data_IF_248956418823
#
_entry.id   IF_248956418823
#
_cell.length_a   1.000
_cell.length_b   1.000
_cell.length_c   1.000
_cell.angle_alpha   90.00
_cell.angle_beta   90.00
_cell.angle_gamma   90.00
#
_symmetry.space_group_name_H-M   'P 1'
#
loop_
_entity.id
_entity.type
_entity.pdbx_description
1 polymer ?
#
# COMPACT_ATOMS: atom_id res chain seq x y z
N UNK A 1 9.81 -8.05 -2.23
CA UNK A 1 9.18 -7.12 -1.57
C UNK A 1 9.74 -5.78 -1.35
N UNK A 2 8.55 -5.23 -1.12
CA UNK A 2 8.47 -3.64 -0.74
C UNK A 2 8.10 -3.18 0.42
N UNK A 3 8.86 -2.42 1.23
CA UNK A 3 8.70 -2.14 2.78
C UNK A 3 8.60 -0.48 2.42
N UNK A 4 7.48 0.06 3.01
CA UNK A 4 7.82 1.68 2.82
C UNK A 4 6.97 1.90 4.06
N UNK A 5 7.47 2.77 4.98
CA UNK A 5 7.56 3.59 6.17
C UNK A 5 6.69 5.05 5.90
N UNK A 6 5.57 5.72 6.57
CA UNK A 6 5.04 6.61 6.92
C UNK A 6 5.66 7.47 8.14
N UNK A 7 5.59 8.59 8.16
CA UNK A 7 5.80 8.86 9.84
C UNK A 7 4.94 10.72 9.53
N UNK A 8 3.74 10.75 10.57
CA UNK A 8 2.37 11.77 10.51
C UNK A 8 2.89 12.55 11.75
N UNK A 9 3.07 13.56 11.86
CA UNK A 9 3.05 14.57 12.71
C UNK A 9 2.03 15.56 12.91
N UNK A 10 1.15 15.34 13.75
CA UNK A 10 -0.28 16.42 14.14
C UNK A 10 0.33 16.90 15.27
N UNK A 11 0.32 18.45 15.43
CA UNK A 11 -0.07 19.43 16.59
C UNK A 11 -1.20 20.40 16.68
N UNK A 12 -1.74 20.64 17.81
CA UNK A 12 -2.70 21.33 17.81
C UNK A 12 -3.19 22.35 18.88
N UNK A 13 -2.63 23.38 19.00
CA UNK A 13 -2.87 23.94 20.43
C UNK A 13 -3.26 25.14 20.12
N UNK A 14 -4.28 25.67 21.68
CA UNK A 14 -4.46 26.87 22.03
C UNK A 14 -3.97 28.03 22.11
N UNK A 15 -3.55 29.33 21.29
CA UNK A 15 -2.38 30.07 21.64
C UNK A 15 -2.52 30.84 23.08
N UNK A 16 -1.07 31.16 23.36
CA UNK A 16 -1.46 31.56 25.08
C UNK A 16 -2.02 30.57 25.96
N UNK A 17 -3.26 30.19 26.21
CA UNK A 17 -3.30 28.68 27.25
C UNK A 17 -2.10 27.37 26.84
N UNK A 18 -1.87 27.18 25.76
CA UNK A 18 -0.75 25.74 25.84
C UNK A 18 0.28 26.22 25.86
N UNK A 19 1.11 27.67 26.72
CA UNK A 19 2.40 27.77 27.22
C UNK A 19 2.55 28.15 28.85
N UNK A 20 0.94 27.55 29.21
CA UNK A 20 1.45 27.66 30.78
C UNK A 20 2.23 26.43 31.37
N UNK A 21 3.06 26.83 32.27
CA UNK A 21 3.48 25.80 32.90
C UNK A 21 2.57 25.18 33.76
N UNK A 22 2.62 23.77 34.00
CA UNK A 22 2.05 22.98 34.53
C UNK A 22 0.68 22.53 33.83
N UNK A 23 0.18 23.26 33.27
CA UNK A 23 -1.28 23.25 33.09
C UNK A 23 -1.05 23.19 30.93
N UNK A 24 -0.30 23.86 30.24
CA UNK A 24 -0.56 23.64 29.30
C UNK A 24 -0.56 22.38 28.71
N UNK A 25 -0.19 21.28 28.81
CA UNK A 25 -1.02 20.01 27.90
C UNK A 25 -2.48 20.24 27.84
N UNK A 26 -2.76 20.75 28.71
CA UNK A 26 -4.55 20.34 28.79
C UNK A 26 -4.99 21.17 27.78
N UNK A 27 -4.60 22.15 26.82
CA UNK A 27 -4.45 22.98 25.67
C UNK A 27 -3.94 22.53 24.22
N UNK A 28 -3.10 21.35 24.62
CA UNK A 28 -2.71 21.21 23.61
C UNK A 28 -3.08 19.66 22.93
N UNK A 29 -2.84 19.24 21.50
CA UNK A 29 -2.91 17.99 21.17
C UNK A 29 -1.96 17.86 20.26
N UNK A 30 -0.98 16.83 20.87
CA UNK A 30 -0.16 16.18 20.08
C UNK A 30 -0.60 14.63 19.67
N UNK A 31 -0.76 14.20 18.24
CA UNK A 31 -0.86 13.40 17.26
C UNK A 31 0.46 12.42 16.35
N UNK A 32 0.73 11.66 16.81
CA UNK A 32 1.94 10.60 16.09
C UNK A 32 1.49 9.71 15.39
N UNK A 33 1.10 9.47 14.13
CA UNK A 33 0.97 8.58 13.43
C UNK A 33 2.00 7.88 12.74
N UNK A 34 2.24 6.29 13.13
CA UNK A 34 3.03 5.88 12.44
C UNK A 34 2.34 4.59 10.84
N UNK A 35 2.84 4.57 10.14
CA UNK A 35 2.31 3.86 8.84
C UNK A 35 3.12 2.87 8.65
N UNK A 36 3.22 1.59 8.40
CA UNK A 36 4.41 0.72 7.88
C UNK A 36 3.17 -0.04 6.89
N UNK A 37 3.85 -0.02 5.38
CA UNK A 37 3.31 -0.79 4.18
C UNK A 37 4.03 -2.10 3.89
N UNK A 38 3.58 -3.24 3.73
CA UNK A 38 4.63 -4.26 3.52
C UNK A 38 3.93 -4.85 1.79
N UNK A 39 4.35 -5.18 1.23
CA UNK A 39 4.29 -5.61 -0.21
C UNK A 39 5.27 -7.14 -0.59
N UNK A 40 4.53 -8.23 -0.62
CA UNK A 40 5.54 -9.38 -0.86
C UNK A 40 4.83 -10.00 -2.39
N UNK A 41 5.57 -10.32 -3.22
CA UNK A 41 5.54 -10.79 -4.43
C UNK A 41 6.29 -12.14 -4.30
N UNK A 42 5.21 -13.41 -4.75
CA UNK A 42 5.43 -14.62 -4.72
C UNK A 42 5.39 -15.18 -5.93
N UNK A 43 6.35 -15.67 -6.64
CA UNK A 43 6.46 -16.37 -8.15
C UNK A 43 7.06 -17.88 -7.92
N UNK A 44 6.17 -18.73 -8.74
CA UNK A 44 6.79 -20.15 -8.87
C UNK A 44 6.60 -20.45 -10.28
N UNK A 45 7.77 -20.00 -10.84
CA UNK A 45 7.41 -20.43 -12.25
C UNK A 45 7.64 -21.52 -12.53
N UNK A 46 7.07 -22.39 -13.47
CA UNK A 46 6.66 -23.88 -14.35
C UNK A 46 7.10 -23.84 -15.44
N UNK A 47 7.99 -24.97 -15.91
CA UNK A 47 8.25 -25.74 -17.30
C UNK A 47 7.60 -26.19 -17.75
N UNK A 48 6.93 -25.88 -19.05
CA UNK A 48 5.84 -26.76 -19.83
C UNK A 48 7.21 -27.15 -21.16
N UNK A 49 6.63 -28.56 -21.44
CA UNK A 49 7.22 -28.83 -22.35
C UNK A 49 6.30 -29.01 -23.71
N UNK A 50 6.59 -28.96 -24.68
CA UNK A 50 5.92 -28.54 -26.24
C UNK A 50 5.79 -30.28 -26.84
N UNK A 51 6.06 -30.92 -26.10
CA UNK A 51 6.26 -32.46 -26.69
C UNK A 51 4.79 -33.43 -26.63
N UNK A 52 4.17 -32.94 -25.90
CA UNK A 52 3.08 -33.71 -25.23
C UNK A 52 1.42 -32.97 -24.85
N UNK A 53 1.28 -31.85 -25.25
CA UNK A 53 0.14 -31.21 -24.96
C UNK A 53 -0.45 -30.59 -25.83
N UNK A 54 -1.85 -30.96 -25.94
CA UNK A 54 -3.08 -29.87 -26.81
C UNK A 54 -3.23 -28.73 -25.85
N UNK A 55 -2.11 -27.27 -26.29
CA UNK A 55 -2.10 -26.54 -24.92
C UNK A 55 -3.04 -25.73 -25.72
N UNK A 56 -4.38 -25.36 -24.89
CA UNK A 56 -5.01 -24.40 -24.80
C UNK A 56 -4.75 -23.17 -24.87
N UNK A 57 -4.34 -22.74 -25.57
CA UNK A 57 -3.82 -20.97 -25.27
C UNK A 57 -5.49 -20.76 -24.96
N UNK A 58 -4.94 -19.59 -24.24
CA UNK A 58 -5.77 -18.75 -23.53
C UNK A 58 -6.38 -17.70 -24.68
N UNK A 59 -6.00 -17.62 -25.61
CA UNK A 59 -7.21 -17.17 -26.77
C UNK A 59 -8.44 -18.15 -27.40
N UNK A 60 -7.96 -19.68 -27.44
CA UNK A 60 -8.76 -20.44 -27.58
C UNK A 60 -10.06 -20.72 -26.12
N UNK A 61 -9.39 -20.50 -25.50
CA UNK A 61 -10.23 -20.09 -24.14
C UNK A 61 -11.49 -19.06 -23.85
N UNK A 62 -11.13 -18.21 -25.33
CA UNK A 62 -12.06 -16.75 -25.57
C UNK A 62 -11.60 -15.64 -24.75
N UNK A 63 -10.70 -15.49 -23.62
CA UNK A 63 -9.84 -14.42 -23.59
C UNK A 63 -8.89 -13.69 -24.35
N UNK A 64 -9.62 -13.37 -25.69
CA UNK A 64 -9.20 -12.21 -26.60
C UNK A 64 -9.13 -11.10 -25.74
N UNK A 65 -7.98 -10.29 -25.36
CA UNK A 65 -7.46 -9.16 -24.68
C UNK A 65 -8.15 -8.20 -25.58
N UNK A 66 -9.87 -7.69 -25.15
CA UNK A 66 -10.72 -6.39 -25.68
C UNK A 66 -9.26 -5.35 -25.19
N UNK A 67 -8.73 -4.96 -26.42
CA UNK A 67 -8.02 -3.68 -25.84
C UNK A 67 -9.51 -2.79 -26.41
N UNK A 68 -9.16 -2.06 -25.55
CA UNK A 68 -10.28 -0.28 -25.84
C UNK A 68 -10.29 -0.24 -27.10
N UNK A 69 -11.28 -0.12 -27.90
CA UNK A 69 -11.69 0.75 -28.93
C UNK A 69 -12.08 2.17 -28.62
N UNK A 70 -11.46 3.13 -29.20
CA UNK A 70 -11.68 4.56 -29.23
C UNK A 70 -12.73 4.98 -28.89
#
# INVERSE_FOLDING_TARGET
>A
GLITHGKATNNSNIPFLSSIPFLGNLFKYDGVKNTTNELVFVITPRIISSKDSNIETLKNLGFSKKIYEQ
#
